data_IF_588758429542
#
_entry.id   IF_588758429542
#
_cell.length_a   1.000
_cell.length_b   1.000
_cell.length_c   1.000
_cell.angle_alpha   90.00
_cell.angle_beta   90.00
_cell.angle_gamma   90.00
#
_symmetry.space_group_name_H-M   'P 1'
#
loop_
_entity.id
_entity.type
_entity.pdbx_description
1 polymer ?
#
# COMPACT_ATOMS: atom_id res chain seq x y z
N UNK A 1 -27.14 -3.58 -25.23
CA UNK A 1 -27.40 -2.25 -24.42
C UNK A 1 -25.80 -2.31 -23.45
N UNK A 2 -25.45 -1.08 -23.76
CA UNK A 2 -23.64 -0.76 -23.50
C UNK A 2 -24.31 -0.26 -22.34
N UNK A 3 -23.86 -1.34 -21.11
CA UNK A 3 -23.28 -0.93 -19.57
C UNK A 3 -22.41 0.29 -20.17
N UNK A 4 -23.11 1.24 -19.58
CA UNK A 4 -22.21 2.85 -19.52
C UNK A 4 -21.76 2.01 -17.89
N UNK A 5 -20.63 1.92 -18.37
CA UNK A 5 -19.86 1.71 -17.12
C UNK A 5 -19.29 2.76 -16.42
N UNK A 6 -19.62 3.13 -15.26
CA UNK A 6 -19.15 4.19 -14.69
C UNK A 6 -17.68 4.55 -14.33
N UNK A 7 -17.17 5.88 -14.56
CA UNK A 7 -15.93 6.35 -14.96
C UNK A 7 -14.98 5.84 -13.97
N UNK A 8 -13.99 5.16 -14.29
CA UNK A 8 -12.65 4.94 -12.72
C UNK A 8 -12.61 6.56 -12.02
N UNK A 9 -12.91 5.85 -10.48
CA UNK A 9 -12.64 6.91 -9.86
C UNK A 9 -11.30 8.14 -9.56
N UNK A 10 -10.02 6.94 -9.91
CA UNK A 10 -8.78 7.52 -9.92
C UNK A 10 -8.66 8.27 -11.13
N UNK A 11 -8.89 7.76 -12.17
CA UNK A 11 -8.82 8.04 -13.32
C UNK A 11 -9.48 9.93 -13.84
N UNK A 12 -10.78 9.97 -12.75
CA UNK A 12 -11.56 11.27 -12.89
C UNK A 12 -10.95 12.36 -11.77
N UNK A 13 -10.44 11.68 -10.67
CA UNK A 13 -9.72 11.94 -9.77
C UNK A 13 -7.98 12.96 -9.72
N UNK A 14 -7.52 11.93 -10.93
CA UNK A 14 -6.12 12.42 -11.24
C UNK A 14 -6.00 13.21 -12.43
N UNK A 15 -7.50 13.29 -13.39
CA UNK A 15 -7.93 14.28 -14.12
C UNK A 15 -7.32 13.47 -15.17
N UNK A 16 -7.18 12.20 -15.81
CA UNK A 16 -6.74 11.30 -16.75
C UNK A 16 -7.80 11.14 -17.63
N UNK A 17 -7.96 12.12 -18.63
CA UNK A 17 -8.82 11.29 -19.99
C UNK A 17 -8.41 10.34 -20.66
N UNK A 18 -9.11 9.92 -21.23
CA UNK A 18 -8.94 8.55 -21.81
C UNK A 18 -8.05 8.39 -23.24
N UNK A 19 -7.80 9.92 -23.48
CA UNK A 19 -6.97 9.94 -24.68
C UNK A 19 -5.52 10.47 -24.00
N UNK A 20 -5.09 10.71 -22.91
CA UNK A 20 -4.18 11.09 -22.44
C UNK A 20 -3.33 9.75 -22.14
N UNK A 21 -1.60 10.05 -22.65
CA UNK A 21 -0.94 9.21 -22.76
C UNK A 21 -0.77 8.65 -20.70
N UNK A 22 -0.78 9.10 -20.19
CA UNK A 22 -0.91 8.43 -19.02
C UNK A 22 -1.55 7.65 -18.69
N UNK A 23 -3.41 8.06 -19.09
CA UNK A 23 -4.25 6.89 -18.73
C UNK A 23 -3.92 5.48 -19.44
N UNK A 24 -3.50 5.59 -20.73
CA UNK A 24 -3.05 4.63 -21.40
C UNK A 24 -1.82 3.48 -20.62
N UNK A 25 -0.54 4.59 -20.43
CA UNK A 25 -0.04 3.92 -19.41
C UNK A 25 -0.46 3.17 -18.07
N UNK A 26 -1.60 4.11 -17.51
CA UNK A 26 -2.41 3.42 -16.57
C UNK A 26 -3.57 1.93 -16.39
N UNK A 27 -3.60 1.93 -17.97
CA UNK A 27 -4.42 0.90 -18.39
C UNK A 27 -3.71 -0.25 -18.86
N UNK A 28 -2.30 -0.27 -19.18
CA UNK A 28 -2.04 -1.26 -19.53
C UNK A 28 -1.72 -2.40 -18.05
N UNK A 29 -1.94 -1.80 -17.26
CA UNK A 29 -2.07 -2.79 -15.56
C UNK A 29 -4.19 -2.65 -15.11
N UNK A 30 -4.92 -3.29 -16.12
CA UNK A 30 -6.38 -2.81 -16.06
C UNK A 30 -6.31 -4.14 -14.76
N UNK A 31 -5.73 -4.91 -14.56
CA UNK A 31 -6.40 -6.02 -13.39
C UNK A 31 -6.17 -4.65 -11.87
N UNK A 32 -5.10 -4.43 -12.05
CA UNK A 32 -5.04 -2.89 -10.83
C UNK A 32 -5.91 -2.04 -10.91
N UNK A 33 -6.31 -1.50 -11.94
CA UNK A 33 -7.54 -0.55 -12.43
C UNK A 33 -8.85 -0.99 -11.63
N UNK A 34 -8.94 -2.51 -12.11
CA UNK A 34 -10.37 -3.52 -11.96
C UNK A 34 -10.20 -3.36 -10.09
N UNK A 35 -9.69 -3.87 -10.08
CA UNK A 35 -9.72 -3.93 -8.39
C UNK A 35 -9.37 -3.02 -7.51
N UNK A 36 -8.84 -1.77 -7.89
CA UNK A 36 -8.61 -0.65 -7.17
C UNK A 36 -9.95 0.10 -7.32
N UNK A 37 -10.55 0.01 -8.00
CA UNK A 37 -12.30 0.74 -8.21
C UNK A 37 -12.94 -0.94 -7.35
N UNK A 38 -13.08 -2.11 -7.70
CA UNK A 38 -13.38 -2.67 -6.71
C UNK A 38 -13.43 -2.68 -5.20
N UNK A 39 -12.31 -2.56 -4.59
CA UNK A 39 -11.78 -1.92 -3.52
C UNK A 39 -12.89 -1.04 -3.09
N UNK A 40 -12.86 0.25 -4.09
CA UNK A 40 -13.26 1.68 -3.28
C UNK A 40 -14.80 1.57 -3.25
N UNK A 41 -15.50 0.22 -4.31
CA UNK A 41 -17.03 -0.01 -4.19
C UNK A 41 -17.49 -1.07 -3.11
N UNK A 42 -16.61 -1.88 -2.39
CA UNK A 42 -16.70 -2.43 -1.36
C UNK A 42 -17.13 -1.65 -0.13
N UNK A 43 -15.79 -0.46 -0.13
CA UNK A 43 -15.25 0.08 1.38
C UNK A 43 -16.44 0.89 1.43
N UNK A 44 -17.31 1.87 0.14
CA UNK A 44 -18.02 2.70 0.32
C UNK A 44 -19.62 1.87 -0.07
N UNK A 45 -19.57 0.64 -0.36
CA UNK A 45 -21.21 0.47 0.01
C UNK A 45 -21.78 0.48 1.05
N UNK A 46 -23.43 0.84 0.60
CA UNK A 46 -24.39 1.43 1.23
C UNK A 46 -24.54 -0.07 2.48
N UNK A 47 -24.41 -1.15 2.01
CA UNK A 47 -24.91 -2.20 2.50
C UNK A 47 -23.32 -3.03 3.61
N UNK A 48 -22.37 -2.08 3.44
CA UNK A 48 -21.74 -2.63 4.15
C UNK A 48 -21.96 -2.48 5.65
N UNK A 49 -22.16 -3.88 6.96
CA UNK A 49 -22.34 -4.21 7.79
C UNK A 49 -21.49 -2.76 9.10
N UNK A 50 -22.27 -2.36 9.90
CA UNK A 50 -21.14 -2.16 10.94
C UNK A 50 -20.88 -0.70 11.15
N UNK A 51 -20.31 -0.08 10.43
CA UNK A 51 -19.83 1.64 9.99
C UNK A 51 -21.06 2.12 8.82
N UNK A 52 -21.24 2.92 9.57
CA UNK A 52 -22.11 3.58 8.87
C UNK A 52 -21.38 4.15 7.49
N UNK A 53 -22.22 4.62 6.27
CA UNK A 53 -21.70 4.99 5.07
C UNK A 53 -20.46 6.46 5.65
N UNK A 54 -21.58 7.46 6.51
CA UNK A 54 -21.26 8.81 7.59
C UNK A 54 -19.82 8.96 7.81
N UNK A 55 -19.79 7.60 9.23
CA UNK A 55 -18.96 6.94 9.56
C UNK A 55 -17.31 7.18 8.89
N UNK A 56 -17.63 6.26 7.35
CA UNK A 56 -16.74 5.88 6.93
C UNK A 56 -15.81 7.11 6.23
N UNK A 57 -17.32 7.93 5.53
CA UNK A 57 -16.81 9.31 4.67
C UNK A 57 -16.16 10.39 5.44
N UNK A 58 -16.55 10.55 6.78
CA UNK A 58 -16.08 11.28 7.56
C UNK A 58 -14.49 10.78 7.98
N UNK A 59 -14.04 9.63 8.11
CA UNK A 59 -12.31 8.66 8.42
C UNK A 59 -12.33 9.09 6.81
N UNK A 60 -12.60 9.66 5.91
CA UNK A 60 -11.70 9.78 4.19
C UNK A 60 -11.58 10.88 4.32
N UNK A 61 -12.90 11.74 4.39
CA UNK A 61 -12.09 12.74 4.92
C UNK A 61 -11.09 13.49 5.19
N UNK A 62 -10.74 13.09 6.70
CA UNK A 62 -10.18 12.83 7.76
C UNK A 62 -8.66 12.43 7.13
N UNK A 63 -8.65 11.33 6.57
CA UNK A 63 -7.25 10.95 5.98
C UNK A 63 -6.82 12.27 4.39
N UNK A 64 -7.44 12.14 4.19
CA UNK A 64 -7.28 13.20 2.55
C UNK A 64 -6.70 14.59 3.16
N UNK A 65 -7.67 14.96 4.37
CA UNK A 65 -6.94 16.15 5.03
C UNK A 65 -5.43 16.13 5.89
N UNK A 66 -5.44 15.13 6.23
CA UNK A 66 -3.68 14.48 6.72
C UNK A 66 -2.77 14.86 6.23
N UNK A 67 -3.10 14.04 4.86
CA UNK A 67 -2.60 13.50 3.72
C UNK A 67 -2.41 15.13 2.83
N UNK A 68 -2.91 16.34 2.79
CA UNK A 68 -3.00 17.23 1.46
C UNK A 68 -3.34 16.91 0.80
N UNK A 69 -4.21 15.69 0.37
CA UNK A 69 -4.69 15.30 -1.08
C UNK A 69 -6.42 16.37 -0.71
N UNK A 70 -6.17 17.18 -1.71
CA UNK A 70 -6.91 17.88 -1.96
C UNK A 70 -8.60 17.60 -2.77
N UNK A 71 -8.12 17.18 -4.21
CA UNK A 71 -9.21 16.23 -5.19
C UNK A 71 -9.69 15.24 -4.28
N UNK A 72 -9.27 13.96 -3.23
CA UNK A 72 -9.74 13.56 -2.90
C UNK A 72 -10.64 14.12 -1.40
N UNK A 73 -10.32 14.44 -0.40
CA UNK A 73 -10.98 15.38 0.60
C UNK A 73 -11.97 16.33 -0.25
N UNK A 74 -11.72 16.75 -1.77
CA UNK A 74 -13.37 17.24 -1.72
C UNK A 74 -14.34 16.58 -2.32
N UNK A 75 -14.02 15.28 -2.77
CA UNK A 75 -14.92 14.48 -3.60
C UNK A 75 -15.39 13.71 -2.47
N UNK A 76 -14.94 13.17 -1.11
CA UNK A 76 -15.17 12.55 -0.13
C UNK A 76 -16.10 13.62 0.70
N UNK A 77 -15.60 15.21 0.99
CA UNK A 77 -16.74 16.13 1.25
C UNK A 77 -17.89 16.27 0.88
N UNK A 78 -17.90 16.28 -0.52
CA UNK A 78 -18.93 16.29 -1.42
C UNK A 78 -20.02 15.43 -1.43
N UNK A 79 -19.59 14.16 -1.42
CA UNK A 79 -20.72 12.77 -0.83
C UNK A 79 -20.84 12.55 0.81
N UNK A 80 -20.39 13.15 1.74
CA UNK A 80 -20.65 13.62 3.05
C UNK A 80 -21.99 14.60 2.97
N UNK A 81 -21.28 15.69 2.24
CA UNK A 81 -22.74 16.59 2.61
C UNK A 81 -23.80 16.66 1.74
N UNK A 82 -23.95 15.53 0.61
CA UNK A 82 -25.02 14.91 0.03
C UNK A 82 -25.84 14.00 0.54
N UNK A 83 -25.09 13.15 1.62
CA UNK A 83 -25.66 12.02 2.35
C UNK A 83 -26.27 13.00 4.03
N UNK A 84 -25.84 14.26 4.08
CA UNK A 84 -26.66 14.87 5.35
C UNK A 84 -26.44 14.15 6.43
N UNK A 85 -25.26 13.72 6.64
CA UNK A 85 -25.29 12.88 8.18
C UNK A 85 -24.48 13.27 9.30
N UNK A 86 -24.81 12.97 10.34
CA UNK A 86 -24.48 14.29 11.56
C UNK A 86 -23.83 12.49 11.71
N UNK A 87 -23.01 12.87 13.32
CA UNK A 87 -22.10 11.63 14.40
C UNK A 87 -23.73 11.78 15.16
N UNK A 88 -23.60 10.13 15.30
CA UNK A 88 -24.91 9.49 16.20
C UNK A 88 -24.31 9.65 17.58
N UNK A 89 -23.32 9.29 17.61
CA UNK A 89 -22.45 8.91 18.67
C UNK A 89 -21.13 9.67 18.74
N UNK A 90 -20.76 10.87 19.61
CA UNK A 90 -19.48 11.39 19.71
C UNK A 90 -18.79 10.60 20.26
N UNK A 91 -18.58 9.39 21.23
CA UNK A 91 -17.63 9.03 21.36
C UNK A 91 -16.85 7.88 20.86
N UNK A 92 -17.86 7.33 19.76
CA UNK A 92 -17.35 6.62 18.37
C UNK A 92 -16.90 7.25 17.66
N UNK A 93 -17.38 8.02 17.19
CA UNK A 93 -16.71 9.39 16.22
C UNK A 93 -15.52 9.61 16.33
N UNK A 94 -15.52 10.14 18.01
CA UNK A 94 -13.77 10.40 17.80
C UNK A 94 -12.88 8.79 18.42
N UNK A 95 -13.54 7.56 18.64
CA UNK A 95 -12.41 6.65 18.62
C UNK A 95 -11.63 6.15 16.92
N UNK A 96 -12.94 6.63 16.08
CA UNK A 96 -12.40 6.00 14.63
C UNK A 96 -11.77 7.39 14.34
N UNK A 97 -12.19 8.64 14.94
CA UNK A 97 -11.06 9.75 13.65
C UNK A 97 -9.63 9.37 14.68
N UNK A 98 -9.28 9.11 16.32
CA UNK A 98 -8.30 8.91 16.46
C UNK A 98 -7.22 8.06 16.03
N UNK A 99 -8.23 6.48 15.66
CA UNK A 99 -7.84 5.82 15.33
C UNK A 99 -6.81 5.96 13.75
N UNK A 100 -8.01 6.68 12.88
CA UNK A 100 -7.33 7.17 11.72
C UNK A 100 -6.10 8.05 11.24
N UNK A 101 -5.85 9.17 12.18
CA UNK A 101 -5.08 9.87 12.78
C UNK A 101 -3.86 9.34 12.70
N UNK A 102 -4.17 8.02 13.95
CA UNK A 102 -2.89 7.31 14.26
C UNK A 102 -2.22 6.41 12.87
N UNK A 103 -3.10 5.37 12.15
CA UNK A 103 -2.74 5.20 11.26
C UNK A 103 -2.12 5.72 10.16
N UNK A 104 -2.66 6.94 9.79
CA UNK A 104 -2.67 8.42 8.71
C UNK A 104 -1.00 8.27 9.22
N UNK A 105 -0.68 8.87 10.33
CA UNK A 105 0.44 10.32 10.76
C UNK A 105 1.75 9.13 10.79
N UNK A 106 1.47 8.18 11.43
CA UNK A 106 2.52 7.16 12.67
C UNK A 106 2.04 5.94 13.19
N UNK A 107 1.56 5.45 11.61
CA UNK A 107 1.60 3.79 11.59
C UNK A 107 2.33 2.81 13.17
N UNK A 108 3.61 3.03 12.96
CA UNK A 108 4.26 2.25 13.95
C UNK A 108 4.31 2.50 15.55
N UNK A 109 3.36 3.58 15.85
CA UNK A 109 2.94 3.80 17.09
C UNK A 109 1.74 3.44 17.24
N UNK A 110 0.92 2.37 16.69
CA UNK A 110 0.01 1.63 16.66
C UNK A 110 0.41 0.21 17.71
N UNK A 111 -0.52 0.08 18.65
CA UNK A 111 -0.09 -0.98 19.43
C UNK A 111 -1.57 -1.49 20.09
N UNK A 112 -2.13 -2.90 20.49
CA UNK A 112 -2.71 -3.06 20.92
C UNK A 112 -3.80 -2.50 21.74
N UNK A 113 -3.52 -1.13 22.42
CA UNK A 113 -4.20 -0.59 23.02
C UNK A 113 -5.11 0.24 22.27
N UNK A 114 -4.83 0.83 20.99
CA UNK A 114 -5.85 0.98 20.52
C UNK A 114 -6.81 0.13 19.37
N UNK A 115 -6.61 -1.00 19.42
CA UNK A 115 -7.61 -2.03 19.04
C UNK A 115 -8.46 -2.45 20.58
N UNK A 116 -8.21 -1.99 21.44
CA UNK A 116 -8.98 -2.25 23.13
C UNK A 116 -9.79 -0.76 22.71
N UNK A 117 -9.28 0.32 22.84
CA UNK A 117 -10.06 1.16 22.74
C UNK A 117 -11.13 1.28 21.50
N UNK A 118 -11.31 0.55 20.20
CA UNK A 118 -11.97 0.69 19.26
C UNK A 118 -13.35 -0.27 20.05
N UNK A 119 -12.74 -1.33 20.59
CA UNK A 119 -13.40 -2.29 21.26
C UNK A 119 -14.66 -1.83 22.31
N UNK A 120 -13.69 -1.19 23.22
CA UNK A 120 -14.34 -0.01 23.89
C UNK A 120 -15.40 0.97 23.93
N UNK A 121 -15.45 1.65 22.52
CA UNK A 121 -15.93 2.13 21.43
C UNK A 121 -17.27 1.62 21.19
N UNK A 122 -17.46 0.19 21.38
CA UNK A 122 -18.18 -0.33 21.06
C UNK A 122 -18.29 -1.39 19.61
N UNK A 123 -16.94 -0.82 19.31
CA UNK A 123 -16.89 -1.98 17.70
C UNK A 123 -16.60 -3.22 17.57
N UNK A 124 -17.09 -3.71 16.82
CA UNK A 124 -17.56 -5.27 17.15
C UNK A 124 -15.82 -5.79 16.02
N UNK A 125 -15.29 -6.82 16.31
CA UNK A 125 -13.98 -7.57 15.40
C UNK A 125 -13.90 -7.06 13.57
N UNK A 126 -15.25 -7.38 13.09
CA UNK A 126 -15.53 -7.01 11.74
C UNK A 126 -15.32 -5.79 11.64
N UNK A 127 -16.00 -5.01 12.08
CA UNK A 127 -15.74 -3.63 12.33
C UNK A 127 -14.52 -2.53 12.13
N UNK A 128 -13.55 -3.63 13.27
CA UNK A 128 -12.20 -2.81 13.32
C UNK A 128 -11.40 -3.39 11.81
N UNK A 129 -11.83 -4.25 11.58
CA UNK A 129 -11.14 -4.86 10.22
C UNK A 129 -11.57 -4.26 8.73
N UNK A 130 -12.86 -3.59 8.97
CA UNK A 130 -13.76 -2.57 7.68
C UNK A 130 -12.90 -1.30 8.41
N UNK A 131 -12.68 -0.55 9.19
CA UNK A 131 -11.88 0.64 9.36
C UNK A 131 -10.39 0.61 9.11
N UNK A 132 -9.63 -0.25 9.50
CA UNK A 132 -8.07 -0.40 9.52
C UNK A 132 -8.21 -1.11 8.00
N UNK A 133 -9.20 -1.90 7.15
CA UNK A 133 -9.06 -1.54 5.47
C UNK A 133 -9.33 0.00 5.22
N UNK A 134 -10.12 0.07 5.32
CA UNK A 134 -10.67 1.77 4.53
C UNK A 134 -9.57 3.01 5.08
N UNK A 135 -8.55 2.68 5.98
CA UNK A 135 -7.70 3.77 6.55
C UNK A 135 -6.87 3.13 5.30
N UNK A 136 -6.39 1.80 5.24
CA UNK A 136 -5.15 1.58 4.94
C UNK A 136 -5.30 1.82 3.17
N UNK A 137 -6.88 1.82 2.59
CA UNK A 137 -6.77 1.66 1.12
C UNK A 137 -6.94 3.19 0.75
N UNK A 138 -7.24 4.34 1.81
CA UNK A 138 -7.07 6.10 1.48
C UNK A 138 -5.95 5.86 1.24
N UNK A 139 -4.66 5.58 2.44
CA UNK A 139 -3.64 5.75 2.01
C UNK A 139 -2.76 5.28 0.64
N UNK A 140 -3.46 4.16 0.83
CA UNK A 140 -3.03 3.64 -1.10
C UNK A 140 -3.44 4.41 -1.77
N UNK A 141 -4.81 4.80 -2.18
CA UNK A 141 -5.41 5.37 -3.37
C UNK A 141 -5.45 6.92 -2.87
N UNK A 142 -4.77 7.98 -2.19
CA UNK A 142 -3.86 9.39 -2.24
C UNK A 142 -2.82 9.20 -2.68
N UNK A 143 -1.80 7.86 -2.45
CA UNK A 143 -0.33 7.76 -3.15
C UNK A 143 -0.52 7.30 -4.37
N UNK A 144 -1.38 6.87 -5.13
CA UNK A 144 -1.54 6.29 -6.51
C UNK A 144 -2.35 7.31 -6.95
N UNK A 145 -3.29 8.68 -6.39
CA UNK A 145 -4.20 9.81 -7.18
C UNK A 145 -2.76 10.67 -7.14
N UNK A 146 -1.78 10.99 -6.40
CA UNK A 146 -1.02 12.22 -6.62
C UNK A 146 0.42 11.55 -7.72
N UNK A 147 0.36 10.06 -7.82
CA UNK A 147 1.83 9.53 -8.49
C UNK A 147 1.37 9.68 -9.77
N UNK A 148 -0.14 9.94 -10.41
CA UNK A 148 -0.70 9.59 -11.44
C UNK A 148 -0.97 11.36 -11.91
N UNK A 149 -1.37 12.51 -10.76
CA UNK A 149 -0.54 13.72 -11.42
C UNK A 149 0.65 14.37 -11.46
N UNK A 150 1.59 13.56 -10.76
CA UNK A 150 2.87 13.98 -11.18
C UNK A 150 3.33 13.17 -12.63
N UNK A 151 2.89 12.27 -12.69
CA UNK A 151 2.91 11.74 -14.07
C UNK A 151 2.39 12.14 -15.30
N UNK A 152 1.37 12.49 -14.98
CA UNK A 152 0.70 13.54 -16.01
C UNK A 152 1.92 15.17 -15.86
N UNK A 153 1.97 15.64 -15.48
CA UNK A 153 3.06 16.51 -14.99
C UNK A 153 3.98 16.55 -15.87
N UNK A 154 4.86 15.48 -15.90
CA UNK A 154 5.84 15.43 -17.04
C UNK A 154 5.28 15.71 -18.68
N UNK A 155 4.04 15.57 -19.02
CA UNK A 155 3.59 16.53 -19.90
C UNK A 155 4.10 15.52 -21.12
N UNK A 156 5.13 16.39 -22.29
CA UNK A 156 5.66 15.09 -23.49
C UNK A 156 7.10 14.60 -23.12
N UNK A 157 7.95 14.84 -22.01
CA UNK A 157 8.95 14.48 -21.29
C UNK A 157 8.57 12.71 -21.24
N UNK A 158 7.21 12.43 -20.86
CA UNK A 158 6.82 11.29 -20.64
C UNK A 158 7.27 10.17 -21.56
N UNK A 159 6.38 10.40 -23.14
CA UNK A 159 6.62 9.80 -24.41
C UNK A 159 8.06 10.02 -24.66
N UNK A 160 9.13 10.42 -24.07
CA UNK A 160 10.63 10.21 -24.56
C UNK A 160 11.35 9.60 -24.58
N UNK A 161 11.74 8.73 -24.67
CA UNK A 161 12.89 7.15 -24.90
C UNK A 161 13.86 7.65 -23.27
N UNK A 162 13.93 6.53 -22.35
CA UNK A 162 14.68 7.04 -20.91
C UNK A 162 15.97 6.69 -21.31
N UNK A 163 16.69 7.13 -20.54
CA UNK A 163 18.23 7.14 -20.49
C UNK A 163 18.67 6.11 -21.07
N UNK A 164 19.91 5.92 -21.78
CA UNK A 164 19.76 4.45 -21.51
C UNK A 164 20.70 4.00 -20.21
N UNK A 165 20.43 2.82 -19.53
CA UNK A 165 21.46 2.47 -18.14
C UNK A 165 22.76 2.47 -18.82
N UNK A 166 23.48 2.89 -17.83
CA UNK A 166 24.52 2.93 -17.59
C UNK A 166 25.12 1.19 -17.45
N UNK A 167 26.18 0.87 -18.23
CA UNK A 167 26.06 -0.91 -17.94
C UNK A 167 26.85 -1.12 -16.40
N UNK A 168 26.14 -1.99 -16.33
CA UNK A 168 26.18 -2.68 -14.74
C UNK A 168 27.75 -3.20 -14.13
N UNK A 169 28.24 -2.82 -13.22
CA UNK A 169 29.49 -3.11 -13.15
C UNK A 169 29.17 -4.59 -12.42
N UNK A 170 30.15 -5.52 -12.69
CA UNK A 170 30.13 -6.84 -11.38
C UNK A 170 29.83 -6.48 -10.70
N UNK A 171 28.90 -7.37 -10.13
CA UNK A 171 28.68 -7.29 -8.40
C UNK A 171 29.58 -8.08 -7.56
N UNK A 172 30.12 -7.03 -6.46
CA UNK A 172 31.09 -8.00 -5.85
C UNK A 172 30.74 -7.76 -4.56
N UNK A 173 30.21 -9.06 -3.74
CA UNK A 173 29.62 -9.15 -2.44
C UNK A 173 30.62 -8.48 -1.13
N UNK A 174 30.37 -7.45 -0.53
CA UNK A 174 30.94 -6.76 0.42
C UNK A 174 31.22 -7.92 1.87
N UNK A 175 32.52 -7.79 1.75
CA UNK A 175 33.08 -8.65 2.70
C UNK A 175 32.33 -8.59 4.42
N UNK A 176 32.25 -7.32 4.71
CA UNK A 176 31.41 -7.37 6.13
C UNK A 176 30.26 -8.16 6.59
N UNK A 177 29.24 -8.14 5.23
CA UNK A 177 27.79 -8.23 5.31
C UNK A 177 27.87 -10.05 5.27
N UNK A 178 26.67 -10.36 6.00
CA UNK A 178 26.47 -11.69 5.64
C UNK A 178 26.17 -12.24 4.40
N UNK A 179 26.45 -13.63 3.87
CA UNK A 179 26.31 -13.79 2.55
C UNK A 179 24.61 -13.99 2.23
N UNK A 180 24.44 -13.96 1.16
CA UNK A 180 22.60 -14.15 0.38
C UNK A 180 22.48 -15.20 0.71
N UNK A 181 20.72 -15.08 1.65
CA UNK A 181 20.16 -16.20 2.58
C UNK A 181 20.73 -16.79 3.68
N UNK A 182 22.12 -15.90 4.54
CA UNK A 182 22.05 -15.57 5.91
C UNK A 182 21.46 -14.86 6.14
N UNK A 183 21.22 -14.48 7.66
CA UNK A 183 20.44 -13.67 8.06
C UNK A 183 20.97 -12.18 8.49
N UNK A 184 20.72 -11.37 7.59
CA UNK A 184 20.80 -9.95 8.24
C UNK A 184 20.17 -9.27 9.26
N UNK A 185 21.04 -8.25 10.17
CA UNK A 185 20.53 -7.95 11.46
C UNK A 185 21.02 -5.92 11.75
N UNK A 186 19.85 -4.99 10.83
CA UNK A 186 20.38 -3.89 11.10
C UNK A 186 19.43 -3.01 11.61
N UNK A 187 19.53 -1.78 12.41
CA UNK A 187 18.71 -1.01 13.28
C UNK A 187 17.21 -1.82 13.68
N UNK A 188 17.24 -2.91 14.08
CA UNK A 188 16.28 -3.43 14.61
C UNK A 188 15.05 -4.27 13.75
N UNK A 189 15.59 -3.91 12.31
CA UNK A 189 15.13 -4.78 11.01
C UNK A 189 16.40 -5.88 10.93
N UNK A 190 15.72 -7.29 10.47
CA UNK A 190 16.02 -8.18 9.59
C UNK A 190 15.44 -8.87 8.90
N UNK A 191 16.24 -10.03 7.97
CA UNK A 191 16.32 -10.50 7.05
C UNK A 191 16.06 -12.06 7.40
N UNK A 192 15.38 -12.16 8.63
CA UNK A 192 15.31 -13.57 9.46
C UNK A 192 13.46 -13.78 9.24
N UNK A 193 12.96 -14.87 8.52
CA UNK A 193 11.23 -15.36 8.96
C UNK A 193 10.86 -15.47 10.08
N UNK A 194 9.89 -14.39 10.51
CA UNK A 194 9.29 -14.12 11.39
C UNK A 194 7.80 -14.37 10.95
N UNK A 195 7.23 -14.58 12.22
CA UNK A 195 6.01 -14.74 12.37
C UNK A 195 4.72 -13.51 12.46
N UNK A 196 3.33 -13.80 12.54
CA UNK A 196 2.66 -12.66 13.13
C UNK A 196 1.22 -12.93 13.86
N UNK A 197 1.00 -12.47 14.83
CA UNK A 197 0.08 -12.93 15.99
C UNK A 197 -0.91 -11.19 15.71
N UNK A 198 -2.14 -11.88 15.13
CA UNK A 198 -3.26 -10.95 15.70
C UNK A 198 -3.56 -10.41 16.82
N UNK A 199 -4.12 -9.31 17.10
CA UNK A 199 -4.55 -8.46 18.09
C UNK A 199 -5.81 -8.57 18.24
N UNK A 200 -6.96 -8.72 17.05
CA UNK A 200 -8.09 -8.64 16.97
C UNK A 200 -8.33 -10.40 16.76
N UNK A 201 -9.45 -10.77 17.17
CA UNK A 201 -10.25 -12.37 17.37
C UNK A 201 -9.81 -12.98 15.80
N UNK A 202 -9.45 -13.90 15.49
CA UNK A 202 -9.18 -14.43 13.68
C UNK A 202 -10.49 -15.64 13.60
N UNK A 203 -10.77 -15.44 12.51
CA UNK A 203 -12.06 -16.76 12.25
C UNK A 203 -11.38 -18.01 12.53
N UNK A 204 -11.96 -18.40 13.36
CA UNK A 204 -11.44 -19.96 12.91
C UNK A 204 -12.17 -20.90 11.67
N UNK A 205 -11.39 -21.57 10.94
CA UNK A 205 -11.57 -22.75 9.78
C UNK A 205 -12.94 -23.27 10.13
N UNK A 206 -13.25 -24.02 11.38
CA UNK A 206 -14.35 -24.68 11.53
C UNK A 206 -15.69 -23.80 11.44
N UNK A 207 -15.40 -22.71 11.88
CA UNK A 207 -16.58 -21.70 11.87
C UNK A 207 -16.74 -21.21 10.91
N UNK A 208 -15.67 -20.99 9.31
CA UNK A 208 -15.75 -20.04 8.85
C UNK A 208 -17.11 -20.52 7.29
N UNK A 209 -17.47 -19.72 6.56
CA UNK A 209 -18.06 -19.55 5.58
C UNK A 209 -17.74 -20.59 4.66
N UNK A 210 -18.89 -20.95 3.06
CA UNK A 210 -17.76 -21.78 2.20
C UNK A 210 -17.23 -20.43 1.19
N UNK A 211 -17.78 -19.55 1.40
CA UNK A 211 -17.12 -18.17 0.45
C UNK A 211 -16.11 -17.64 1.12
N UNK A 212 -16.22 -17.47 2.53
CA UNK A 212 -14.63 -17.15 3.60
C UNK A 212 -13.48 -18.24 2.88
N UNK A 213 -13.36 -19.30 2.91
CA UNK A 213 -12.72 -20.43 2.63
C UNK A 213 -11.95 -20.79 1.15
N UNK A 214 -13.12 -20.29 0.24
CA UNK A 214 -12.93 -19.93 -1.32
C UNK A 214 -11.80 -18.67 -1.44
N UNK A 215 -12.00 -17.59 -0.89
CA UNK A 215 -11.55 -16.43 -0.19
C UNK A 215 -10.08 -16.42 0.47
N UNK A 216 -9.93 -17.35 0.82
CA UNK A 216 -8.86 -17.30 1.91
C UNK A 216 -7.71 -18.41 0.72
N UNK A 217 -8.37 -19.52 0.24
CA UNK A 217 -7.60 -20.23 -0.85
C UNK A 217 -7.06 -19.33 -2.05
N UNK A 218 -7.92 -18.61 -2.57
CA UNK A 218 -7.45 -17.77 -4.06
C UNK A 218 -6.72 -16.86 -3.47
N UNK A 219 -6.15 -16.16 -1.99
CA UNK A 219 -6.03 -14.98 -1.56
C UNK A 219 -4.55 -15.37 -1.79
N UNK A 220 -3.98 -16.31 -0.95
CA UNK A 220 -2.01 -16.66 -0.85
C UNK A 220 -2.56 -17.78 -0.47
N UNK A 221 -1.40 -18.48 -0.74
CA UNK A 221 -1.18 -20.23 -0.15
C UNK A 221 -1.24 -20.61 1.31
N UNK A 222 -0.86 -19.72 2.36
CA UNK A 222 -0.52 -19.57 3.73
C UNK A 222 -1.80 -19.00 3.97
N UNK A 223 -2.91 -18.20 3.79
CA UNK A 223 -3.83 -18.11 4.00
C UNK A 223 -4.97 -18.92 5.13
N UNK A 224 -4.86 -19.94 5.08
CA UNK A 224 -5.70 -20.67 6.47
C UNK A 224 -4.62 -20.79 7.43
N UNK A 225 -3.61 -20.76 7.32
CA UNK A 225 -2.41 -20.95 8.43
C UNK A 225 -2.16 -19.27 8.98
N UNK A 226 -2.17 -18.16 8.16
CA UNK A 226 -2.00 -16.96 9.00
C UNK A 226 -3.05 -16.43 9.25
N UNK A 227 -2.39 -15.74 10.63
CA UNK A 227 -2.95 -15.18 11.27
C UNK A 227 -3.58 -13.70 10.73
N UNK A 228 -2.99 -13.01 10.06
CA UNK A 228 -3.20 -11.89 9.41
C UNK A 228 -4.76 -12.22 8.57
N UNK A 229 -4.22 -13.35 7.45
CA UNK A 229 -5.44 -13.61 6.38
C UNK A 229 -6.83 -13.85 7.72
N UNK A 230 -6.58 -14.37 7.70
CA UNK A 230 -7.77 -15.11 9.28
C UNK A 230 -8.60 -13.92 10.46
N UNK A 231 -7.36 -12.75 10.49
CA UNK A 231 -8.22 -11.62 10.45
C UNK A 231 -9.58 -11.17 9.50
N UNK A 232 -7.95 -11.10 8.04
CA UNK A 232 -8.92 -9.88 7.32
C UNK A 232 -10.00 -10.54 6.78
N UNK A 233 -10.35 -11.81 6.36
CA UNK A 233 -11.41 -12.74 6.02
C UNK A 233 -12.68 -12.39 7.45
N UNK A 234 -12.86 -11.69 8.44
CA UNK A 234 -13.67 -10.60 8.60
C UNK A 234 -14.72 -10.09 7.23
N UNK A 235 -14.12 -9.58 6.98
CA UNK A 235 -14.07 -8.55 5.36
C UNK A 235 -14.30 -9.87 4.23
N UNK A 236 -14.92 -10.36 3.65
CA UNK A 236 -14.25 -11.14 2.84
C UNK A 236 -14.31 -10.74 1.76
N UNK A 237 -15.16 -9.66 0.76
CA UNK A 237 -15.17 -8.87 -0.21
C UNK A 237 -14.33 -8.19 -0.41
N UNK A 238 -13.63 -7.32 0.80
CA UNK A 238 -12.88 -6.27 0.73
C UNK A 238 -11.41 -7.00 1.01
N UNK A 239 -11.17 -8.44 1.54
CA UNK A 239 -10.35 -8.58 1.09
C UNK A 239 -9.82 -9.83 -0.01
N UNK A 240 -10.66 -9.88 -0.90
CA UNK A 240 -10.86 -10.52 -2.50
C UNK A 240 -10.35 -9.11 -3.23
N UNK A 241 -10.65 -8.42 -3.53
CA UNK A 241 -10.49 -6.77 -3.84
C UNK A 241 -8.97 -6.62 -3.49
N UNK A 242 -8.97 -6.49 -2.72
CA UNK A 242 -7.07 -6.00 -1.99
C UNK A 242 -6.19 -7.01 -2.12
N UNK A 243 -6.40 -8.30 -2.44
CA UNK A 243 -5.44 -9.73 -2.81
C UNK A 243 -5.14 -9.62 -4.34
N UNK A 244 -6.69 -9.18 -4.95
CA UNK A 244 -6.25 -9.00 -6.91
C UNK A 244 -5.22 -7.73 -6.94
N UNK A 245 -5.69 -7.05 -5.99
CA UNK A 245 -4.40 -5.67 -6.43
C UNK A 245 -3.29 -5.98 -5.86
N UNK A 246 -3.35 -6.57 -4.57
CA UNK A 246 -1.64 -6.94 -4.18
C UNK A 246 -1.33 -7.62 -5.60
N UNK A 247 -1.21 -8.81 -5.78
CA UNK A 247 -1.04 -9.83 -6.53
C UNK A 247 -1.03 -9.36 -7.89
N UNK A 248 -1.60 -8.06 -8.68
CA UNK A 248 -1.48 -7.79 -9.79
C UNK A 248 -0.30 -6.64 -9.79
N UNK A 249 -0.18 -6.20 -8.36
CA UNK A 249 0.89 -5.29 -8.85
C UNK A 249 2.13 -6.05 -8.70
N UNK A 250 2.39 -7.17 -7.38
CA UNK A 250 3.57 -7.52 -7.44
C UNK A 250 3.94 -8.75 -8.27
N UNK A 251 3.23 -9.08 -9.07
CA UNK A 251 3.13 -10.53 -9.75
C UNK A 251 2.98 -9.61 -11.31
N UNK A 252 2.75 -8.62 -11.38
CA UNK A 252 2.90 -8.23 -13.32
C UNK A 252 3.96 -9.25 -13.80
N UNK A 253 3.75 -9.44 -14.73
CA UNK A 253 4.56 -9.44 -16.00
C UNK A 253 5.38 -8.02 -16.83
N UNK A 254 6.39 -8.11 -17.15
CA UNK A 254 7.27 -6.68 -17.68
C UNK A 254 6.98 -5.65 -16.89
N UNK A 255 7.60 -4.49 -17.12
CA UNK A 255 7.90 -3.54 -16.69
C UNK A 255 8.55 -2.86 -15.62
N UNK A 256 9.17 -3.23 -14.57
CA UNK A 256 9.87 -3.04 -13.50
C UNK A 256 10.05 -4.45 -13.03
N UNK A 257 11.35 -4.76 -12.90
CA UNK A 257 11.28 -6.01 -12.42
C UNK A 257 11.42 -6.39 -10.92
N UNK A 258 10.80 -7.70 -10.86
CA UNK A 258 10.21 -8.04 -9.35
C UNK A 258 10.97 -8.04 -8.48
N UNK A 259 12.85 -7.96 -8.70
CA UNK A 259 13.26 -7.32 -7.44
C UNK A 259 13.33 -6.54 -6.86
N UNK A 260 13.21 -5.20 -7.87
CA UNK A 260 13.21 -3.75 -7.61
C UNK A 260 12.20 -3.80 -6.89
N UNK A 261 10.36 -4.28 -7.48
CA UNK A 261 9.63 -4.11 -6.71
C UNK A 261 9.25 -4.49 -5.45
N UNK A 262 10.32 -5.61 -5.27
CA UNK A 262 10.34 -5.74 -3.56
C UNK A 262 11.84 -4.62 -2.58
N UNK A 263 12.46 -4.26 -3.31
CA UNK A 263 13.72 -3.16 -2.49
C UNK A 263 12.42 -2.10 -2.22
N UNK A 264 11.25 -1.47 -3.32
CA UNK A 264 10.87 -0.42 -3.60
C UNK A 264 9.70 -0.82 -1.95
N UNK A 265 9.23 -2.09 -2.20
CA UNK A 265 8.45 -2.64 -0.66
C UNK A 265 9.58 -2.66 0.54
N UNK A 266 10.62 -2.81 0.51
CA UNK A 266 11.31 -3.20 1.72
C UNK A 266 11.71 -1.63 1.82
N UNK A 267 12.36 -0.47 1.19
CA UNK A 267 11.99 0.84 1.64
C UNK A 267 10.81 1.24 2.32
N UNK A 268 9.71 0.91 1.46
CA UNK A 268 8.27 1.71 2.34
C UNK A 268 8.28 1.03 3.90
N UNK A 269 8.11 -0.22 3.73
CA UNK A 269 8.27 -1.25 5.02
C UNK A 269 9.17 -0.65 6.09
N UNK A 270 10.41 0.03 5.76
CA UNK A 270 11.38 0.50 6.59
C UNK A 270 11.31 1.60 7.67
N UNK A 271 10.95 2.58 6.13
CA UNK A 271 10.36 4.36 6.52
C UNK A 271 8.90 4.11 7.27
N UNK A 272 7.79 3.07 7.13
CA UNK A 272 7.04 2.89 7.62
C UNK A 272 7.09 1.99 9.24
N UNK A 273 7.93 1.60 9.44
CA UNK A 273 8.26 1.06 10.73
C UNK A 273 8.15 -0.54 10.68
N UNK A 274 7.68 -1.01 9.45
CA UNK A 274 7.16 -2.56 9.68
C UNK A 274 8.06 -3.26 9.13
N UNK A 275 8.12 -4.09 10.80
CA UNK A 275 9.57 -4.86 10.90
C UNK A 275 9.28 -6.19 9.83
N UNK A 276 7.61 -6.81 9.98
CA UNK A 276 7.86 -8.28 9.23
C UNK A 276 7.37 -7.93 8.07
N UNK A 277 7.18 -6.94 7.14
CA UNK A 277 6.88 -6.39 5.79
C UNK A 277 7.99 -6.44 5.07
N UNK A 278 9.84 -5.77 5.94
CA UNK A 278 10.31 -5.18 5.51
C UNK A 278 11.29 -6.70 5.48
N UNK A 279 11.59 -7.66 6.65
CA UNK A 279 11.66 -9.05 6.44
C UNK A 279 11.16 -9.75 5.17
N UNK A 280 10.03 -9.52 5.02
CA UNK A 280 9.65 -10.58 4.01
C UNK A 280 10.04 -10.07 2.58
N UNK A 281 9.88 -8.85 2.94
CA UNK A 281 10.48 -7.98 1.60
C UNK A 281 12.18 -8.26 0.89
N UNK A 282 12.64 -7.72 2.49
CA UNK A 282 14.18 -8.32 1.97
C UNK A 282 14.48 -9.58 1.83
N UNK A 283 13.81 -10.49 2.18
CA UNK A 283 14.52 -11.70 1.57
C UNK A 283 13.98 -12.50 0.42
N UNK A 284 13.34 -11.52 -0.21
CA UNK A 284 12.51 -11.79 -1.72
C UNK A 284 13.48 -10.82 -2.52
N UNK A 285 13.86 -10.04 -2.54
CA UNK A 285 15.13 -9.27 -3.15
C UNK A 285 16.10 -10.53 -3.03
N UNK A 286 16.67 -10.39 -1.93
CA UNK A 286 17.96 -11.20 -2.15
C UNK A 286 17.74 -12.78 -2.72
N UNK A 287 16.65 -13.30 -2.73
CA UNK A 287 16.37 -14.58 -3.40
C UNK A 287 16.50 -14.60 -5.14
N UNK A 288 15.74 -13.06 -5.08
CA UNK A 288 15.72 -12.96 -6.64
C UNK A 288 17.36 -12.20 -7.13
N UNK A 289 17.57 -11.04 -6.61
CA UNK A 289 18.59 -10.22 -6.65
C UNK A 289 20.49 -11.10 -6.78
N UNK A 290 20.09 -12.37 -5.57
CA UNK A 290 21.45 -12.90 -5.59
C UNK A 290 22.07 -11.72 -4.87
N UNK A 291 21.98 -10.58 -4.12
CA UNK A 291 22.58 -9.67 -3.26
C UNK A 291 21.89 -9.22 -2.31
N UNK A 292 22.39 -8.50 -1.39
CA UNK A 292 21.74 -8.45 0.47
C UNK A 292 22.68 -6.94 0.50
N UNK A 293 22.86 -6.49 -0.57
CA UNK A 293 24.05 -5.04 0.22
C UNK A 293 22.99 -3.84 -0.27
N UNK A 294 22.10 -3.86 -0.75
CA UNK A 294 21.21 -2.47 -0.94
C UNK A 294 20.09 -2.91 0.35
N UNK A 295 19.70 -3.90 0.36
CA UNK A 295 18.91 -4.41 1.78
C UNK A 295 19.82 -3.80 3.13
N UNK A 296 20.63 -4.29 2.76
CA UNK A 296 22.16 -3.78 4.11
C UNK A 296 22.01 -2.03 4.62
N UNK A 297 21.98 -1.47 3.00
CA UNK A 297 22.10 -0.19 3.23
C UNK A 297 20.66 0.74 3.89
N UNK A 298 19.63 -0.04 3.41
CA UNK A 298 17.96 -0.27 3.80
C UNK A 298 17.70 0.19 5.06
N UNK A 299 18.14 -1.11 5.38
CA UNK A 299 18.35 -1.61 6.92
C UNK A 299 18.86 0.07 7.83
N UNK A 300 20.06 -0.02 7.09
CA UNK A 300 21.02 0.52 7.99
C UNK A 300 20.47 2.45 7.95
N UNK A 301 20.10 2.98 6.83
CA UNK A 301 18.93 4.72 6.60
C UNK A 301 18.68 4.31 5.12
N UNK A 302 17.43 4.44 5.10
CA UNK A 302 17.21 4.51 3.51
C UNK A 302 17.21 5.56 3.11
N UNK A 303 17.33 6.58 3.27
CA UNK A 303 17.36 8.03 2.83
C UNK A 303 19.12 8.15 2.13
N UNK A 304 20.35 7.26 2.80
CA UNK A 304 21.09 6.97 1.37
C UNK A 304 21.55 6.13 0.85
N UNK A 305 20.31 5.05 0.69
CA UNK A 305 20.47 3.56 0.06
C UNK A 305 21.10 3.70 -1.20
N UNK A 306 21.32 2.87 -1.78
CA UNK A 306 21.24 2.52 -3.34
C UNK A 306 22.75 2.22 -3.83
N UNK A 307 22.93 1.21 -4.46
CA UNK A 307 24.67 1.00 -4.93
C UNK A 307 24.94 1.56 -6.31
N UNK A 308 23.45 2.13 -7.00
CA UNK A 308 23.81 2.41 -8.36
C UNK A 308 22.82 3.91 -8.27
N UNK A 309 22.63 4.42 -10.02
CA UNK A 309 21.87 5.43 -10.10
C UNK A 309 20.30 5.15 -9.75
N UNK A 310 20.05 3.81 -10.45
CA UNK A 310 18.72 3.09 -10.85
C UNK A 310 18.56 2.88 -9.10
N UNK A 311 18.85 2.33 -8.23
CA UNK A 311 18.50 2.51 -7.09
C UNK A 311 17.90 3.13 -6.21
N UNK A 312 19.06 4.38 -6.57
CA UNK A 312 18.90 5.68 -5.60
C UNK A 312 17.61 6.09 -5.72
N UNK A 313 17.60 6.01 -7.36
CA UNK A 313 15.90 7.07 -8.05
C UNK A 313 14.82 5.92 -7.24
N UNK A 314 14.80 4.77 -7.41
CA UNK A 314 13.74 3.87 -7.10
C UNK A 314 13.53 4.29 -5.14
N UNK A 315 14.79 4.43 -4.38
CA UNK A 315 14.91 4.15 -3.26
C UNK A 315 14.31 5.59 -2.65
N UNK A 316 14.94 6.45 -3.45
CA UNK A 316 14.08 8.25 -3.27
C UNK A 316 12.58 8.12 -3.70
N UNK A 317 12.09 7.65 -4.51
CA UNK A 317 10.89 8.09 -5.01
C UNK A 317 10.04 7.25 -4.06
N UNK A 318 10.34 6.28 -3.15
CA UNK A 318 9.78 5.19 -2.14
C UNK A 318 9.53 6.14 -1.51
N UNK A 319 10.88 6.82 -0.60
CA UNK A 319 10.47 7.45 0.31
C UNK A 319 9.88 9.05 -0.04
N UNK A 320 9.95 9.62 -0.96
CA UNK A 320 9.12 10.37 -1.41
C UNK A 320 7.74 10.65 -1.65
N UNK A 321 7.30 9.19 -1.86
CA UNK A 321 5.71 9.13 -2.11
C UNK A 321 5.16 8.46 -0.99
N UNK A 322 5.63 7.96 -0.02
CA UNK A 322 5.74 7.58 1.87
C UNK A 322 5.88 8.96 2.52
N UNK A 323 6.33 9.87 2.84
CA UNK A 323 6.40 10.81 3.76
C UNK A 323 5.70 12.20 2.86
N UNK A 324 5.81 12.27 1.84
CA UNK A 324 5.43 13.50 1.87
C UNK A 324 4.25 13.66 0.03
N UNK A 325 3.50 12.75 0.04
CA UNK A 325 2.70 12.03 -1.16
C UNK A 325 2.57 13.20 -1.97
N UNK A 326 1.76 14.60 -1.32
CA UNK A 326 1.03 15.79 -1.45
C UNK A 326 2.13 16.61 -2.10
N UNK A 327 4.10 16.59 -2.21
CA UNK A 327 4.81 17.35 -2.58
C UNK A 327 5.08 16.34 -3.74
N UNK A 328 4.38 15.32 -4.13
CA UNK A 328 5.45 14.40 -5.25
C UNK A 328 4.78 15.62 -6.82
N UNK A 329 6.13 15.41 -7.41
CA UNK A 329 6.09 16.50 -8.85
C UNK A 329 6.63 16.11 -9.87
N UNK A 330 6.31 16.19 -11.18
CA UNK A 330 7.03 15.67 -12.48
C UNK A 330 8.31 16.19 -12.18
N UNK A 331 9.05 16.75 -11.62
CA UNK A 331 10.70 17.37 -11.40
C UNK A 331 11.47 15.60 -10.62
N UNK A 332 10.78 15.11 -9.59
CA UNK A 332 11.01 14.17 -8.93
C UNK A 332 10.78 12.76 -9.83
N UNK A 333 9.94 12.57 -10.32
CA UNK A 333 9.30 11.25 -11.45
C UNK A 333 10.43 11.85 -12.14
N UNK A 334 11.13 12.95 -13.28
CA UNK A 334 12.18 12.97 -13.81
C UNK A 334 13.31 12.41 -13.60
N UNK A 335 13.52 12.36 -12.12
CA UNK A 335 15.34 11.35 -11.67
C UNK A 335 14.79 10.44 -12.16
N UNK A 336 13.47 9.48 -12.27
CA UNK A 336 13.92 7.99 -12.59
C UNK A 336 13.14 7.66 -14.02
N UNK A 337 13.37 9.02 -14.84
CA UNK A 337 13.37 8.87 -16.47
C UNK A 337 15.01 9.05 -16.96
N UNK A 338 15.91 9.79 -15.84
CA UNK A 338 17.04 9.93 -16.17
C UNK A 338 17.96 9.07 -15.27
N UNK A 339 17.53 8.36 -14.70
CA UNK A 339 17.94 6.57 -14.11
C UNK A 339 17.72 5.20 -15.09
N UNK A 340 16.95 5.83 -16.31
CA UNK A 340 16.64 4.64 -17.36
C UNK A 340 15.06 4.27 -17.13
N UNK A 341 14.70 4.64 -16.23
CA UNK A 341 13.13 3.69 -16.08
C UNK A 341 12.32 4.29 -17.32
N UNK A 342 11.50 3.09 -17.60
CA UNK A 342 10.45 3.77 -18.91
C UNK A 342 9.21 4.06 -17.91
N UNK A 343 8.17 4.54 -18.74
CA UNK A 343 7.20 5.16 -18.06
C UNK A 343 5.93 4.11 -17.34
N UNK A 344 6.10 2.56 -17.86
CA UNK A 344 5.60 1.57 -17.06
C UNK A 344 6.35 0.81 -15.91
N UNK A 345 7.82 1.15 -16.17
CA UNK A 345 8.51 0.72 -14.78
C UNK A 345 8.25 1.99 -13.70
N UNK A 346 8.07 3.50 -13.96
CA UNK A 346 7.79 3.76 -13.28
C UNK A 346 6.59 4.07 -12.21
N UNK A 347 5.28 3.67 -13.53
CA UNK A 347 4.19 3.21 -12.77
C UNK A 347 3.87 2.09 -12.12
N UNK A 348 4.77 0.88 -12.03
CA UNK A 348 4.79 0.07 -11.09
C UNK A 348 6.04 0.29 -9.79
N UNK A 349 6.88 0.99 -9.86
CA UNK A 349 7.12 1.64 -8.64
C UNK A 349 6.44 2.24 -7.99
N UNK A 350 5.14 3.14 -8.59
CA UNK A 350 4.26 4.22 -7.77
C UNK A 350 3.24 3.10 -7.17
N UNK A 351 2.97 1.63 -8.18
CA UNK A 351 1.98 0.97 -7.51
C UNK A 351 2.81 -0.04 -6.25
N UNK A 352 4.16 -0.24 -6.48
CA UNK A 352 4.59 -1.23 -5.82
C UNK A 352 4.62 -0.28 -4.06
N UNK A 353 4.78 1.13 -4.40
CA UNK A 353 5.43 1.63 -3.12
C UNK A 353 3.62 1.96 -1.93
N UNK A 354 2.62 2.51 -3.02
CA UNK A 354 1.39 2.61 -2.72
C UNK A 354 0.90 1.82 -1.91
N UNK A 355 0.88 0.87 -2.27
CA UNK A 355 0.70 -1.11 -1.94
C UNK A 355 1.13 -1.53 -0.36
N UNK A 356 2.27 -0.54 -0.35
CA UNK A 356 2.45 -0.58 1.04
C UNK A 356 2.19 0.36 1.92
N UNK A 357 1.47 1.25 1.32
CA UNK A 357 1.09 2.43 2.75
C UNK A 357 -0.31 1.65 3.41
N UNK A 358 -0.79 0.62 2.38
CA UNK A 358 -2.03 -0.42 2.58
C UNK A 358 -1.58 -1.40 3.47
N UNK A 359 -0.53 -2.02 3.01
CA UNK A 359 0.12 -3.81 3.79
C UNK A 359 0.18 -3.07 5.22
N UNK A 360 1.62 -2.22 5.16
CA UNK A 360 2.21 -2.08 6.41
C UNK A 360 1.42 -1.28 7.46
N UNK A 361 0.18 -0.43 7.16
CA UNK A 361 -1.21 -0.09 8.20
C UNK A 361 -1.61 -1.05 8.43
N UNK A 362 -2.12 -2.37 8.23
CA UNK A 362 -2.64 -3.27 8.35
C UNK A 362 -1.82 -4.44 9.28
N UNK A 363 -0.39 -4.38 8.70
CA UNK A 363 0.39 -5.54 9.90
C UNK A 363 0.77 -4.26 10.76
N UNK A 364 1.41 -3.20 10.74
CA UNK A 364 1.64 -2.25 12.36
C UNK A 364 0.44 -2.25 13.03
N UNK A 365 -0.84 -2.29 12.62
CA UNK A 365 -1.95 -1.57 13.85
C UNK A 365 -3.37 -3.03 13.68
N UNK A 366 -3.04 -4.54 13.43
CA UNK A 366 -4.00 -5.47 13.28
C UNK A 366 -3.41 -6.49 14.13
N UNK A 367 -2.06 -6.34 14.64
CA UNK A 367 -1.33 -7.32 15.20
C UNK A 367 0.64 -7.22 15.18
N UNK A 368 1.06 -7.97 15.87
CA UNK A 368 3.04 -7.77 15.98
C UNK A 368 3.71 -8.63 15.14
N UNK A 369 4.65 -8.38 14.69
CA UNK A 369 5.86 -9.27 14.17
C UNK A 369 6.00 -10.71 15.62
N UNK A 370 6.24 -11.52 15.06
CA UNK A 370 6.90 -12.63 16.50
C UNK A 370 8.01 -12.72 15.76
N UNK A 371 9.00 -12.82 16.70
CA UNK A 371 10.44 -13.39 16.55
C UNK A 371 10.29 -14.54 16.68
N UNK A 372 11.57 -15.65 15.75
CA UNK A 372 11.13 -17.34 16.37
C UNK A 372 12.01 -17.51 17.34
#
# INVERSE_FOLDING_TARGET
MTETTSPDLIDTLAQLPPASPVHAIRHQRNKVVDATQGSYKQLFDTALPGLTLGERLRVAQTICELSGSQTLGAHYAQQLAQLGDAPANAAREAALQRFATLLTHKPVEGDRSSIDALLAAGLQPAEIIALAQLIAFLSYQVRVVAGLQALNALGDDLLAEPAAAAPAEPFVHPHHLPKPGEVLRINGFTSETLGWKAWVPVVKLDEATPEQLAILEASHPSAKTSDYYLALIHQPQILQERSVVFNAIMYAPGGLSRAERELVSAVVSCINGCVYCASVHAQRFEQLAKRNDVIAQVFENPHTAGTNAREKALVQFAIDLTEAPNQLSGTRLQALRDAGLSHLEILDALHAAAIFAWANRLMLNLGEAVHP
#
